data_IF_013605368445
#
_entry.id   IF_013605368445
#
_cell.length_a   1.000
_cell.length_b   1.000
_cell.length_c   1.000
_cell.angle_alpha   90.00
_cell.angle_beta   90.00
_cell.angle_gamma   90.00
#
_symmetry.space_group_name_H-M   'P 1'
#
loop_
_entity.id
_entity.type
_entity.pdbx_description
1 polymer ?
#
# COMPACT_ATOMS: atom_id res chain seq x y z
N UNK A 1 2.39 56.34 -7.36
CA UNK A 1 3.62 55.70 -7.75
C UNK A 1 3.93 54.27 -6.37
N UNK A 2 3.33 53.26 -6.23
CA UNK A 2 4.05 52.52 -6.03
C UNK A 2 3.45 50.96 -5.45
N UNK A 3 3.00 50.51 -6.88
CA UNK A 3 2.46 49.34 -6.97
C UNK A 3 3.36 47.61 -6.89
N UNK A 4 4.19 48.11 -5.95
CA UNK A 4 5.37 46.96 -5.38
C UNK A 4 4.97 46.13 -4.47
N UNK A 5 4.13 46.34 -3.44
CA UNK A 5 3.76 45.31 -1.92
C UNK A 5 3.06 44.43 -2.21
N UNK A 6 2.21 44.06 -3.40
CA UNK A 6 1.01 43.29 -3.42
C UNK A 6 1.52 42.18 -4.29
N UNK A 7 2.86 41.53 -4.93
CA UNK A 7 3.17 40.89 -5.64
C UNK A 7 3.58 39.61 -4.74
N UNK A 8 4.15 40.54 -3.55
CA UNK A 8 5.61 39.11 -2.68
C UNK A 8 4.21 38.18 -2.09
N UNK A 9 3.51 38.70 -1.77
CA UNK A 9 2.03 38.28 -0.76
C UNK A 9 1.53 36.68 -1.04
N UNK A 10 1.38 36.64 -2.65
CA UNK A 10 0.60 35.69 -2.91
C UNK A 10 1.82 34.38 -3.74
N UNK A 11 3.17 34.43 -3.95
CA UNK A 11 4.26 33.50 -4.03
C UNK A 11 4.54 32.73 -2.76
N UNK A 12 4.10 32.97 -1.44
CA UNK A 12 4.19 32.75 -0.41
C UNK A 12 3.61 31.27 -0.28
N UNK A 13 2.05 31.14 -0.90
CA UNK A 13 1.33 30.20 -0.20
C UNK A 13 1.88 29.21 -1.37
N UNK A 14 2.45 29.48 -2.72
CA UNK A 14 2.48 28.62 -3.74
C UNK A 14 3.81 27.91 -3.42
N UNK A 15 4.89 28.05 -2.67
CA UNK A 15 6.15 27.37 -2.12
C UNK A 15 5.72 26.24 -1.34
N UNK A 16 5.01 26.50 -0.25
CA UNK A 16 4.68 25.62 0.60
C UNK A 16 3.82 24.28 -0.20
N UNK A 17 3.31 24.32 -1.03
CA UNK A 17 2.53 23.21 -1.82
C UNK A 17 4.06 22.45 -2.89
N UNK A 18 5.01 23.39 -3.06
CA UNK A 18 6.06 22.50 -3.72
C UNK A 18 6.65 21.99 -2.78
N UNK A 19 7.19 22.51 -1.27
CA UNK A 19 7.69 21.17 -0.70
C UNK A 19 6.09 20.43 0.48
N UNK A 20 5.24 19.98 -0.77
CA UNK A 20 4.43 18.77 -0.15
C UNK A 20 5.45 17.88 0.63
N UNK A 21 4.96 17.43 1.83
CA UNK A 21 5.50 16.17 2.32
C UNK A 21 6.26 14.94 1.43
N UNK A 22 7.32 14.75 1.58
CA UNK A 22 7.57 13.87 0.71
C UNK A 22 8.06 12.56 1.26
N UNK A 23 7.31 12.46 2.49
CA UNK A 23 7.02 11.26 3.12
C UNK A 23 6.26 10.09 2.53
N UNK A 24 6.09 9.17 2.40
CA UNK A 24 5.40 8.05 1.74
C UNK A 24 4.65 7.61 2.85
N UNK A 25 3.45 6.45 2.17
CA UNK A 25 2.53 6.05 3.75
C UNK A 25 3.35 5.07 4.64
N UNK A 26 2.61 4.89 5.37
CA UNK A 26 2.93 3.94 6.44
C UNK A 26 2.60 2.57 6.10
N UNK A 27 3.67 1.32 6.80
CA UNK A 27 2.62 -0.09 6.22
C UNK A 27 1.49 -0.38 7.46
N UNK A 28 0.16 -0.37 7.20
CA UNK A 28 -0.36 -1.37 8.06
C UNK A 28 -0.10 -2.25 8.58
N UNK A 29 -0.58 -2.81 9.33
CA UNK A 29 -0.27 -4.50 10.44
C UNK A 29 -1.10 -5.75 9.76
N UNK A 30 -0.83 -6.32 9.21
CA UNK A 30 -0.95 -7.63 8.68
C UNK A 30 -2.57 -8.02 9.77
N UNK A 31 -3.49 -8.80 9.02
CA UNK A 31 -4.59 -9.13 9.84
C UNK A 31 -4.62 -10.07 10.48
N UNK A 32 -5.15 -10.41 11.59
CA UNK A 32 -4.96 -11.60 13.00
C UNK A 32 -5.65 -12.68 12.15
N UNK A 33 -5.44 -14.35 12.06
CA UNK A 33 -6.44 -14.68 12.20
C UNK A 33 -7.47 -15.10 12.87
N UNK A 34 -8.74 -15.43 12.48
CA UNK A 34 -9.85 -15.43 13.41
C UNK A 34 -9.35 -16.64 14.22
N UNK A 35 -10.33 -16.37 14.99
CA UNK A 35 -10.52 -17.32 16.59
C UNK A 35 -11.20 -18.59 16.37
N UNK A 36 -11.91 -18.47 15.70
CA UNK A 36 -13.20 -19.37 14.87
C UNK A 36 -12.98 -19.68 13.62
N UNK A 37 -13.51 -21.04 13.32
CA UNK A 37 -13.48 -20.88 11.50
C UNK A 37 -14.79 -21.20 10.83
N UNK A 38 -15.67 -20.42 11.01
CA UNK A 38 -16.71 -19.93 10.45
C UNK A 38 -16.71 -19.48 9.49
N UNK A 39 -17.69 -19.75 8.47
CA UNK A 39 -17.72 -18.90 7.24
C UNK A 39 -17.91 -17.68 7.45
N UNK A 40 -18.78 -17.16 7.98
CA UNK A 40 -18.53 -15.91 8.39
C UNK A 40 -17.33 -15.06 8.95
N UNK A 41 -17.20 -15.74 9.50
CA UNK A 41 -15.46 -14.81 10.46
C UNK A 41 -13.84 -15.10 9.10
N UNK A 42 -14.31 -16.58 8.78
CA UNK A 42 -13.38 -16.60 7.27
C UNK A 42 -13.44 -16.10 6.73
N UNK A 43 -14.84 -15.84 6.25
CA UNK A 43 -14.81 -14.71 4.74
C UNK A 43 -14.41 -13.05 5.26
N UNK A 44 -14.85 -12.34 6.43
CA UNK A 44 -14.35 -11.24 6.81
C UNK A 44 -12.48 -11.62 6.91
N UNK A 45 -12.35 -12.48 7.39
CA UNK A 45 -10.63 -12.65 7.36
C UNK A 45 -9.93 -12.67 5.77
N UNK A 46 -10.88 -13.70 5.13
CA UNK A 46 -10.64 -13.08 3.44
C UNK A 46 -10.66 -11.41 3.22
N UNK A 47 -11.47 -11.01 3.66
CA UNK A 47 -11.44 -9.47 2.76
C UNK A 47 -10.74 -8.64 3.73
N UNK A 48 -10.32 -9.19 4.75
CA UNK A 48 -9.15 -8.03 5.63
C UNK A 48 -7.21 -8.50 4.74
N UNK A 49 -7.64 -9.89 4.54
CA UNK A 49 -6.40 -9.93 3.49
C UNK A 49 -6.03 -9.40 2.40
N UNK A 50 -7.08 -9.67 1.65
CA UNK A 50 -7.31 -9.17 0.34
C UNK A 50 -7.12 -7.36 0.24
N UNK A 51 -7.50 -6.59 1.41
CA UNK A 51 -7.54 -5.65 1.65
C UNK A 51 -6.10 -5.36 1.76
N UNK A 52 -5.41 -5.84 2.37
CA UNK A 52 -4.10 -6.24 3.20
C UNK A 52 -2.94 -6.11 1.66
N UNK A 53 -3.53 -7.20 1.13
CA UNK A 53 -2.63 -7.31 -0.21
C UNK A 53 -2.63 -6.27 -1.47
N UNK A 54 -3.81 -5.34 -1.46
CA UNK A 54 -3.81 -4.67 -2.56
C UNK A 54 -3.32 -2.98 -1.88
N UNK A 55 -3.35 -3.02 -0.78
CA UNK A 55 -2.68 -2.05 -0.12
C UNK A 55 -1.57 -1.90 -0.48
N UNK A 56 -0.81 -3.39 0.06
CA UNK A 56 1.08 -3.80 -0.45
C UNK A 56 1.45 -3.41 -1.66
N UNK A 57 0.56 -3.79 -2.54
CA UNK A 57 0.57 -3.97 -3.98
C UNK A 57 0.80 -2.29 -4.48
N UNK A 58 -0.19 -1.20 -4.05
CA UNK A 58 -0.66 0.35 -3.95
C UNK A 58 0.48 0.56 -3.74
N UNK A 59 0.73 0.65 -2.74
CA UNK A 59 2.17 0.92 -1.90
C UNK A 59 3.28 0.88 -2.74
N UNK A 60 3.41 -0.41 -3.37
CA UNK A 60 4.90 -0.70 -4.21
C UNK A 60 4.68 0.54 -5.88
N UNK A 61 3.59 -0.22 -6.10
CA UNK A 61 3.52 0.73 -7.64
C UNK A 61 3.49 2.11 -7.40
N UNK A 62 2.99 2.72 -6.16
CA UNK A 62 3.18 4.53 -6.44
C UNK A 62 4.32 4.93 -5.77
N UNK A 63 4.89 4.21 -4.79
CA UNK A 63 6.47 4.34 -4.42
C UNK A 63 7.22 4.45 -5.76
N UNK A 64 6.98 3.30 -6.16
CA UNK A 64 8.37 3.31 -8.20
C UNK A 64 7.53 4.09 -8.73
N UNK A 65 6.47 4.48 -8.63
CA UNK A 65 6.14 5.66 -9.32
C UNK A 65 6.98 7.07 -9.13
N UNK A 66 6.65 7.75 -7.91
CA UNK A 66 7.15 8.74 -7.13
C UNK A 66 8.76 8.86 -7.33
N UNK A 67 9.27 7.89 -7.19
CA UNK A 67 10.39 8.01 -6.99
C UNK A 67 11.59 7.78 -8.45
N UNK A 68 10.71 6.81 -9.25
CA UNK A 68 11.34 6.63 -10.55
C UNK A 68 12.78 5.81 -10.42
N UNK A 69 13.34 4.98 -9.36
CA UNK A 69 14.19 4.34 -9.31
C UNK A 69 14.70 3.22 -10.03
N UNK A 70 15.65 3.37 -10.99
CA UNK A 70 15.82 2.35 -11.90
C UNK A 70 15.93 0.73 -11.08
N UNK A 71 16.73 1.40 -9.53
CA UNK A 71 17.08 -0.36 -9.12
C UNK A 71 15.60 -0.44 -8.08
N UNK A 72 14.56 -0.02 -8.26
CA UNK A 72 13.78 -0.15 -7.22
C UNK A 72 13.24 -1.99 -7.54
N UNK A 73 12.88 -2.82 -6.09
CA UNK A 73 12.81 -4.06 -6.01
C UNK A 73 11.76 -4.66 -7.06
N UNK A 74 11.97 -5.89 -7.85
CA UNK A 74 10.61 -6.61 -8.65
C UNK A 74 10.27 -6.88 -7.25
N UNK A 75 8.86 -6.90 -7.83
CA UNK A 75 7.71 -7.31 -7.75
C UNK A 75 6.73 -7.86 -9.08
N UNK A 76 5.78 -8.74 -8.42
CA UNK A 76 4.49 -9.11 -8.88
C UNK A 76 2.86 -8.74 -8.73
N UNK A 77 2.10 -8.20 -9.27
CA UNK A 77 0.95 -7.68 -8.78
C UNK A 77 0.31 -9.29 -8.75
N UNK A 78 -0.79 -8.71 -7.73
CA UNK A 78 -1.79 -9.60 -7.45
C UNK A 78 -2.61 -10.28 -8.18
N UNK A 79 -2.84 -11.54 -8.34
CA UNK A 79 -3.70 -12.23 -9.85
C UNK A 79 -4.49 -12.55 -8.79
N UNK A 80 -5.79 -11.54 -8.94
CA UNK A 80 -7.30 -12.13 -8.20
C UNK A 80 -7.78 -13.08 -9.20
N UNK A 81 -7.42 -13.38 -10.32
CA UNK A 81 -8.52 -14.98 -11.13
C UNK A 81 -7.91 -15.87 -10.70
N UNK A 82 -6.89 -16.38 -9.80
CA UNK A 82 -6.53 -17.79 -8.91
C UNK A 82 -8.17 -17.55 -7.37
N UNK A 83 -8.92 -16.20 -7.13
CA UNK A 83 -9.80 -16.57 -6.09
C UNK A 83 -10.67 -16.96 -6.98
N UNK A 84 -11.29 -17.96 -5.86
CA UNK A 84 -12.64 -18.52 -6.21
C UNK A 84 -14.00 -17.70 -5.76
N UNK A 85 -14.75 -17.47 -6.96
CA UNK A 85 -16.04 -16.95 -6.42
C UNK A 85 -16.96 -17.02 -5.67
N UNK A 86 -16.79 -18.98 -5.26
CA UNK A 86 -17.76 -19.41 -4.96
C UNK A 86 -17.84 -19.40 -3.18
N UNK A 87 -18.89 -18.81 -2.47
CA UNK A 87 -18.63 -18.39 -0.95
C UNK A 87 -18.83 -20.12 -0.49
N UNK A 88 -18.39 -21.23 -0.11
CA UNK A 88 -17.88 -22.05 0.47
C UNK A 88 -16.72 -21.97 1.97
N UNK A 89 -16.89 -22.76 3.08
CA UNK A 89 -15.54 -22.81 3.96
C UNK A 89 -14.23 -22.94 2.99
N UNK A 90 -14.63 -24.14 2.27
CA UNK A 90 -12.96 -24.79 1.25
C UNK A 90 -12.54 -23.84 0.39
N UNK A 91 -13.44 -23.18 -0.57
CA UNK A 91 -13.50 -22.06 -1.33
C UNK A 91 -12.61 -20.69 -0.78
N UNK A 92 -13.62 -20.12 0.62
CA UNK A 92 -12.83 -19.38 1.09
C UNK A 92 -11.23 -19.71 1.92
N UNK A 93 -10.91 -20.54 2.14
CA UNK A 93 -9.91 -21.05 3.06
C UNK A 93 -9.09 -21.37 2.05
N UNK A 94 -8.88 -21.60 0.72
CA UNK A 94 -8.13 -21.79 -0.93
C UNK A 94 -8.01 -19.86 -0.68
N UNK A 95 -9.18 -19.03 -0.74
CA UNK A 95 -8.30 -18.19 -0.95
C UNK A 95 -7.61 -17.19 -0.12
N UNK A 96 -7.70 -17.56 0.93
CA UNK A 96 -7.25 -17.36 1.75
C UNK A 96 -5.64 -17.72 1.78
N UNK A 97 -5.43 -19.09 1.64
CA UNK A 97 -3.99 -19.45 1.37
C UNK A 97 -3.68 -18.98 0.33
N UNK A 98 -4.25 -18.53 -1.09
CA UNK A 98 -3.59 -17.94 -2.02
C UNK A 98 -3.00 -16.33 -1.46
N UNK A 99 -4.58 -15.62 -0.84
CA UNK A 99 -3.57 -14.43 -0.54
C UNK A 99 -2.71 -14.46 0.72
N UNK A 100 -2.44 -15.38 1.47
CA UNK A 100 -1.49 -15.36 2.36
C UNK A 100 0.22 -15.97 1.57
N UNK A 101 -0.18 -16.71 0.79
CA UNK A 101 1.03 -16.64 -0.11
C UNK A 101 1.37 -15.70 -0.91
N UNK A 102 0.53 -14.53 -1.48
CA UNK A 102 0.88 -13.52 -1.86
C UNK A 102 1.87 -12.54 -1.15
N UNK A 103 0.89 -12.17 0.00
CA UNK A 103 1.29 -11.49 1.14
C UNK A 103 2.70 -11.68 1.48
N UNK A 104 3.52 -13.13 1.84
CA UNK A 104 4.47 -13.40 2.38
C UNK A 104 5.51 -13.39 1.33
N UNK A 105 5.62 -13.32 0.09
CA UNK A 105 6.34 -12.91 -1.04
C UNK A 105 6.45 -10.98 -0.94
N UNK A 106 5.56 -10.30 -1.04
CA UNK A 106 5.50 -9.03 -1.25
C UNK A 106 5.57 -8.17 0.13
N UNK A 107 5.33 -8.27 1.26
CA UNK A 107 5.38 -7.96 2.48
C UNK A 107 6.92 -7.66 2.42
N UNK A 108 7.96 -8.27 2.77
CA UNK A 108 9.05 -8.30 2.79
C UNK A 108 9.42 -7.35 2.03
N UNK A 109 9.19 -7.19 1.04
CA UNK A 109 9.88 -5.86 -0.39
C UNK A 109 9.43 -4.82 0.13
N UNK A 110 7.51 -4.67 0.64
CA UNK A 110 7.50 -3.13 1.10
C UNK A 110 7.99 -2.89 2.13
N UNK A 111 8.46 -3.94 2.99
CA UNK A 111 9.46 -3.45 4.03
C UNK A 111 10.61 -2.85 4.34
N UNK A 112 11.70 -3.49 2.77
CA UNK A 112 12.66 -3.11 2.34
C UNK A 112 12.50 -1.64 2.09
N UNK A 113 11.53 -1.20 0.92
CA UNK A 113 10.67 -0.36 -0.09
C UNK A 113 10.68 0.94 1.48
N UNK A 114 9.76 0.50 2.32
CA UNK A 114 9.22 1.51 3.09
C UNK A 114 10.96 1.89 3.87
N UNK A 115 11.84 1.47 4.47
CA UNK A 115 13.03 1.70 5.08
C UNK A 115 13.83 2.36 4.24
N UNK A 116 13.74 2.02 3.20
CA UNK A 116 15.04 3.12 2.02
C UNK A 116 14.19 4.45 1.89
N UNK A 117 12.34 4.26 1.84
CA UNK A 117 12.26 5.67 1.23
C UNK A 117 11.22 6.30 2.25
N UNK A 118 11.39 6.35 3.31
CA UNK A 118 10.25 6.72 4.69
C UNK A 118 11.57 8.10 5.27
N UNK A 119 12.73 7.46 4.91
CA UNK A 119 13.55 8.01 5.90
C UNK A 119 13.50 9.64 4.94
N UNK A 120 13.10 10.70 5.16
CA UNK A 120 13.05 11.88 4.88
C UNK A 120 14.27 12.33 4.49
N UNK A 121 15.05 12.55 3.22
CA UNK A 121 16.43 13.08 2.89
C UNK A 121 16.16 14.57 3.85
N UNK A 122 16.76 14.58 5.06
CA UNK A 122 17.03 15.99 5.65
C UNK A 122 17.86 16.66 4.89
#
# INVERSE_FOLDING_TARGET
MNNKSIIISFFLPLFIVLFGCTSIASLPQEPSHPSDATLKSLSAYEAKLASYALYLQTFLVRTKEKFGDANFPKFTLFDSTLLQATHTINAVTKNIEHLKYYINITKPIAIIVYKKYSKLKK
#
